data_IF_485197647846
#
_entry.id   IF_485197647846
#
_cell.length_a   1.000
_cell.length_b   1.000
_cell.length_c   1.000
_cell.angle_alpha   90.00
_cell.angle_beta   90.00
_cell.angle_gamma   90.00
#
_symmetry.space_group_name_H-M   'P 1'
#
loop_
_entity.id
_entity.type
_entity.pdbx_description
1 polymer ?
#
# COMPACT_ATOMS: atom_id res chain seq x y z
N UNK A 1 -5.03 4.39 -10.35
CA UNK A 1 -4.01 3.28 -10.21
C UNK A 1 -4.56 2.29 -9.47
N UNK A 2 -4.00 0.71 -9.64
CA UNK A 2 -4.43 -0.62 -8.57
C UNK A 2 -3.69 0.21 -7.69
N UNK A 3 -4.39 -0.19 -6.14
CA UNK A 3 -3.78 -0.64 -5.04
C UNK A 3 -2.64 -2.00 -4.88
N UNK A 4 -2.48 -2.87 -6.18
CA UNK A 4 -1.82 -3.97 -6.26
C UNK A 4 -0.44 -3.63 -6.68
N UNK A 5 -0.77 -2.74 -7.47
CA UNK A 5 0.40 -1.86 -8.37
C UNK A 5 1.64 -1.09 -6.99
N UNK A 6 0.92 -0.43 -6.40
CA UNK A 6 1.48 0.17 -4.99
C UNK A 6 1.95 -0.62 -4.10
N UNK A 7 1.41 -1.89 -3.87
CA UNK A 7 1.88 -2.66 -3.27
C UNK A 7 3.14 -3.97 -3.51
N UNK A 8 2.52 -4.17 -4.97
CA UNK A 8 4.30 -4.41 -5.69
C UNK A 8 5.58 -3.53 -5.74
N UNK A 9 5.41 -2.65 -6.00
CA UNK A 9 6.33 -1.38 -5.94
C UNK A 9 7.12 -1.13 -4.61
N UNK A 10 6.07 -1.31 -3.44
CA UNK A 10 6.65 -0.93 -2.24
C UNK A 10 7.12 -2.47 -1.21
N UNK A 11 6.96 -3.65 -1.94
CA UNK A 11 7.94 -4.63 -2.01
C UNK A 11 9.14 -4.66 -2.77
N UNK A 12 9.30 -4.33 -4.10
CA UNK A 12 10.60 -4.32 -4.87
C UNK A 12 11.51 -3.34 -4.27
N UNK A 13 10.78 -2.11 -3.99
CA UNK A 13 11.73 -0.95 -3.23
C UNK A 13 12.39 -1.45 -1.79
N UNK A 14 11.43 -2.56 -1.26
CA UNK A 14 11.58 -3.65 0.37
C UNK A 14 13.39 -4.22 0.17
N UNK A 15 13.04 -5.15 -1.16
CA UNK A 15 13.84 -5.75 -1.25
C UNK A 15 15.42 -5.62 -2.07
N UNK A 16 15.18 -4.27 -2.71
CA UNK A 16 15.99 -3.39 -2.92
C UNK A 16 17.38 -3.01 -2.34
N UNK A 17 18.64 -3.17 -2.54
CA UNK A 17 19.52 -2.82 -1.50
C UNK A 17 20.19 -1.77 -2.27
N UNK A 18 20.46 -1.26 -2.77
CA UNK A 18 20.95 -0.39 -3.91
C UNK A 18 19.43 0.84 -3.71
N UNK A 19 20.57 2.20 -3.29
CA UNK A 19 19.23 3.29 -3.65
C UNK A 19 18.91 4.14 -4.47
N UNK A 20 19.53 3.97 -5.44
CA UNK A 20 19.37 4.06 -6.98
C UNK A 20 18.54 3.63 -7.65
N UNK A 21 18.32 2.34 -7.30
CA UNK A 21 17.20 1.35 -7.06
C UNK A 21 15.74 1.75 -7.16
N UNK A 22 15.84 2.30 -5.82
CA UNK A 22 14.95 2.69 -5.03
C UNK A 22 14.55 3.65 -5.53
N UNK A 23 15.36 4.57 -5.92
CA UNK A 23 14.67 5.89 -6.51
C UNK A 23 14.60 5.62 -7.70
N UNK A 24 14.87 4.98 -8.94
CA UNK A 24 13.81 4.18 -9.85
C UNK A 24 12.87 3.89 -9.79
N UNK A 25 12.62 3.28 -9.52
CA UNK A 25 11.17 2.31 -9.11
C UNK A 25 10.15 3.29 -8.14
N UNK A 26 10.86 4.19 -7.11
CA UNK A 26 9.76 5.12 -6.86
C UNK A 26 9.42 6.18 -7.88
N UNK A 27 10.44 6.67 -8.94
CA UNK A 27 10.10 7.37 -9.90
C UNK A 27 9.41 7.23 -10.88
N UNK A 28 9.32 5.90 -11.36
CA UNK A 28 8.45 5.06 -12.34
C UNK A 28 7.15 5.12 -11.95
N UNK A 29 6.99 4.79 -10.82
CA UNK A 29 5.27 4.77 -9.96
C UNK A 29 4.73 6.11 -10.09
N UNK A 30 5.47 7.29 -9.63
CA UNK A 30 4.74 8.24 -9.67
C UNK A 30 4.98 9.29 -10.58
N UNK A 31 6.04 8.47 -12.02
CA UNK A 31 5.38 8.92 -13.38
C UNK A 31 3.97 8.70 -13.73
N UNK A 32 3.85 7.18 -13.20
CA UNK A 32 2.82 6.25 -14.35
C UNK A 32 1.41 6.81 -13.17
N UNK A 33 1.52 7.31 -12.15
CA UNK A 33 0.35 7.61 -11.21
C UNK A 33 -0.40 8.97 -11.91
N UNK A 34 -2.04 8.76 -11.84
CA UNK A 34 -2.60 9.94 -12.10
C UNK A 34 -2.85 11.31 -10.94
N UNK A 35 -2.56 12.31 -11.42
CA UNK A 35 -2.60 13.32 -10.63
C UNK A 35 -2.94 13.67 -9.36
N UNK A 36 -4.56 13.11 -9.73
CA UNK A 36 -5.23 13.07 -8.72
C UNK A 36 -5.04 12.08 -7.38
N UNK A 37 -4.66 10.82 -7.49
CA UNK A 37 -4.07 9.64 -6.92
C UNK A 37 -2.67 9.77 -6.34
N UNK A 38 -1.94 10.84 -7.01
CA UNK A 38 -0.29 11.13 -6.36
C UNK A 38 -0.33 11.47 -4.94
N UNK A 39 -1.74 11.91 -4.18
CA UNK A 39 -1.09 12.43 -3.16
C UNK A 39 -1.66 11.02 -2.11
N UNK A 40 -2.97 10.20 -2.62
CA UNK A 40 -2.82 8.81 -2.45
C UNK A 40 -1.93 7.78 -2.23
N UNK A 41 -1.00 7.47 -3.19
CA UNK A 41 -0.07 6.77 -3.73
C UNK A 41 1.08 7.29 -2.72
N UNK A 42 1.69 8.60 -2.44
CA UNK A 42 2.67 8.80 -1.82
C UNK A 42 2.23 8.38 0.32
N UNK A 43 0.77 8.65 0.70
CA UNK A 43 0.69 8.41 1.42
C UNK A 43 0.74 6.70 2.05
N UNK A 44 0.30 6.30 1.16
CA UNK A 44 0.16 4.61 1.11
C UNK A 44 1.85 4.17 1.48
N UNK A 45 2.80 4.82 0.76
CA UNK A 45 4.39 4.34 0.76
C UNK A 45 4.88 5.22 1.74
N UNK A 46 4.60 6.07 2.19
CA UNK A 46 5.02 7.00 3.41
C UNK A 46 4.56 6.01 4.84
N UNK A 47 3.98 4.61 4.74
CA UNK A 47 3.47 4.33 6.05
C UNK A 47 2.09 4.71 6.48
N UNK A 48 1.48 6.10 5.80
CA UNK A 48 -0.02 6.27 6.16
C UNK A 48 -1.24 6.11 5.78
N UNK A 49 -2.08 5.49 6.26
CA UNK A 49 -3.54 5.60 5.79
C UNK A 49 -4.26 7.15 5.58
N UNK A 50 -4.72 7.33 4.63
CA UNK A 50 -5.63 8.22 4.69
C UNK A 50 -6.50 8.32 5.35
N UNK A 51 -6.99 7.38 6.17
CA UNK A 51 -8.37 6.73 6.66
C UNK A 51 -7.99 7.58 8.21
N UNK A 52 -6.81 7.88 8.40
CA UNK A 52 -6.27 8.04 9.53
C UNK A 52 -5.96 6.63 10.35
N UNK A 53 -5.37 6.84 11.76
CA UNK A 53 -5.17 5.55 12.91
C UNK A 53 -6.30 4.28 13.13
N UNK A 54 -6.81 3.24 12.27
CA UNK A 54 -7.45 2.39 12.34
C UNK A 54 -7.70 1.79 13.65
N UNK A 55 -6.93 1.84 14.82
CA UNK A 55 -7.37 1.69 16.04
C UNK A 55 -6.62 -0.11 16.35
N UNK A 56 -5.72 -0.71 15.25
CA UNK A 56 -5.63 -2.33 14.85
C UNK A 56 -4.16 -1.86 15.46
N UNK A 57 -4.09 -2.55 16.40
CA UNK A 57 -2.84 -3.38 17.23
C UNK A 57 -2.14 -4.63 16.34
N UNK A 58 -0.71 -4.86 16.74
CA UNK A 58 -0.24 -5.87 16.21
C UNK A 58 -0.88 -7.13 17.09
N UNK A 59 -1.26 -7.44 18.21
CA UNK A 59 -2.42 -8.52 18.98
C UNK A 59 -3.63 -8.96 18.04
N UNK A 60 -4.59 -8.03 17.47
CA UNK A 60 -5.60 -8.26 16.81
C UNK A 60 -5.25 -8.37 15.63
N UNK A 61 -4.11 -8.15 14.99
CA UNK A 61 -3.00 -8.85 13.34
C UNK A 61 -2.88 -10.12 14.15
N UNK A 62 -2.71 -10.58 14.57
CA UNK A 62 -1.96 -12.59 15.33
C UNK A 62 -3.42 -13.13 15.27
N UNK A 63 -4.33 -12.62 15.83
CA UNK A 63 -5.30 -13.19 16.00
C UNK A 63 -6.01 -14.23 14.49
N UNK A 64 -6.53 -15.68 14.55
CA UNK A 64 -7.23 -15.74 13.53
C UNK A 64 -8.52 -15.53 13.79
N UNK A 65 -9.44 -15.33 13.24
CA UNK A 65 -10.41 -14.84 12.96
C UNK A 65 -11.28 -15.48 11.96
N UNK A 66 -12.69 -15.89 12.18
CA UNK A 66 -13.21 -16.87 11.00
C UNK A 66 -13.45 -15.73 9.26
N UNK A 67 -13.85 -16.01 8.33
CA UNK A 67 -13.35 -15.64 7.45
C UNK A 67 -14.98 -14.28 7.66
N UNK A 68 -15.42 -13.12 7.47
CA UNK A 68 -16.35 -12.61 7.55
C UNK A 68 -17.79 -13.08 6.54
N UNK A 69 -18.80 -13.50 6.66
CA UNK A 69 -19.64 -13.75 5.95
C UNK A 69 -20.07 -13.14 4.90
N UNK A 70 -19.83 -13.43 3.58
CA UNK A 70 -20.19 -12.87 2.16
C UNK A 70 -21.26 -12.57 2.36
N UNK A 71 -21.22 -10.69 2.40
CA UNK A 71 -22.47 -10.58 1.51
C UNK A 71 -23.51 -10.91 0.43
N UNK A 72 -24.20 -12.04 0.27
CA UNK A 72 -24.68 -12.28 -0.83
C UNK A 72 -25.33 -11.23 -0.96
N UNK A 73 -25.01 -10.92 -2.45
CA UNK A 73 -26.34 -9.52 -3.47
C UNK A 73 -27.24 -10.00 -3.54
N UNK A 74 -28.21 -9.57 -3.83
CA UNK A 74 -29.19 -10.06 -4.12
C UNK A 74 -29.42 -9.80 -5.71
#
# INVERSE_FOLDING_TARGET
MLLAEVARVSREVAEASARSRKTALLAELFAAAPADEAALVIAYLSGRLPQGRPGIGWRTLAQDTAPPRSRRSP
#
